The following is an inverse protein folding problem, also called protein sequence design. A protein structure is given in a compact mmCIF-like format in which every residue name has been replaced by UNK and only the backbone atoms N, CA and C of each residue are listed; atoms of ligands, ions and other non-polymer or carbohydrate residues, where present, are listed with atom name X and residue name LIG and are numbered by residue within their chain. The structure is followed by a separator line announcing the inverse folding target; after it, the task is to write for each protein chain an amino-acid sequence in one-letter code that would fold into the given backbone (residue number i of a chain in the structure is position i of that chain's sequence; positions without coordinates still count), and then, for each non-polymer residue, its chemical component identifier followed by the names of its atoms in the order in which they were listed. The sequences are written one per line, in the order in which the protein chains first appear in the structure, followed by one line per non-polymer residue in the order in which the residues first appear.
data_IF_330101892134
#
_entry.id   IF_330101892134
#
_cell.length_a   1.000
_cell.length_b   1.000
_cell.length_c   1.000
_cell.angle_alpha   90.00
_cell.angle_beta   90.00
_cell.angle_gamma   90.00
#
_symmetry.space_group_name_H-M   'P 1'
#
loop_
_entity.id
_entity.type
_entity.pdbx_description
1 polymer ?
#
# COMPACT_ATOMS: atom_id res chain seq x y z
N UNK A 1 40.91 12.36 -17.03
CA UNK A 1 41.01 11.25 -16.58
C UNK A 1 39.79 11.06 -16.03
N UNK A 2 38.97 10.46 -16.59
CA UNK A 2 37.58 10.40 -15.87
C UNK A 2 37.71 8.86 -14.95
N UNK A 3 37.12 9.42 -13.91
CA UNK A 3 36.74 8.11 -12.40
C UNK A 3 36.65 6.86 -12.64
N UNK A 4 37.36 6.24 -12.80
CA UNK A 4 36.55 4.87 -13.26
C UNK A 4 36.15 3.86 -11.77
N UNK A 5 36.21 4.75 -10.58
CA UNK A 5 35.80 4.39 -9.65
C UNK A 5 34.23 4.51 -9.29
N UNK A 6 34.08 5.44 -9.95
CA UNK A 6 32.50 5.93 -9.82
C UNK A 6 31.41 5.17 -10.68
N UNK A 7 31.91 4.72 -11.31
CA UNK A 7 30.93 3.68 -12.20
C UNK A 7 30.82 2.40 -11.58
N UNK A 8 32.42 1.91 -10.88
CA UNK A 8 32.23 0.30 -10.43
C UNK A 8 31.26 0.60 -9.08
N UNK A 9 31.44 1.77 -8.12
CA UNK A 9 30.32 2.10 -7.19
C UNK A 9 29.03 2.07 -7.61
N UNK A 10 28.71 2.81 -8.50
CA UNK A 10 27.35 2.64 -9.19
C UNK A 10 26.72 1.25 -9.56
N UNK A 11 27.71 0.75 -10.33
CA UNK A 11 27.56 -0.86 -10.19
C UNK A 11 26.96 -1.64 -9.23
N UNK A 12 28.06 -1.62 -7.87
CA UNK A 12 27.48 -2.48 -6.91
C UNK A 12 26.57 -1.81 -6.26
N UNK A 13 26.24 -0.69 -6.02
CA UNK A 13 25.13 -0.19 -5.62
C UNK A 13 23.47 -0.93 -6.28
N UNK A 14 23.60 -0.68 -7.51
CA UNK A 14 22.46 -1.29 -8.57
C UNK A 14 22.69 -3.36 -8.40
N UNK A 15 23.74 -4.01 -8.34
CA UNK A 15 24.33 -4.96 -7.56
C UNK A 15 23.82 -5.76 -5.95
N UNK A 16 24.50 -4.54 -5.01
CA UNK A 16 23.48 -4.64 -3.76
C UNK A 16 22.84 -4.07 -3.26
N UNK A 17 22.12 -3.30 -4.08
CA UNK A 17 20.35 -2.92 -3.82
C UNK A 17 19.66 -4.44 -3.94
N UNK A 18 19.07 -4.79 -3.02
CA UNK A 18 18.02 -5.55 -2.24
C UNK A 18 17.06 -4.80 -3.42
N UNK A 19 16.51 -5.90 -4.11
CA UNK A 19 14.63 -5.45 -5.00
C UNK A 19 13.81 -4.35 -3.61
N UNK A 20 13.72 -3.48 -4.11
CA UNK A 20 12.93 -2.61 -3.24
C UNK A 20 11.55 -3.50 -2.98
N UNK A 21 11.18 -2.89 -1.60
CA UNK A 21 9.88 -3.87 -1.33
C UNK A 21 8.65 -3.54 -1.64
N UNK A 22 8.09 -4.20 -2.25
CA UNK A 22 6.67 -3.24 -2.95
C UNK A 22 5.68 -3.70 -1.59
N UNK A 23 4.67 -2.85 -1.31
CA UNK A 23 3.37 -3.37 -0.27
C UNK A 23 2.17 -2.39 -0.83
N UNK A 24 1.54 -3.26 -1.47
CA UNK A 24 0.37 -3.35 -1.64
C UNK A 24 -1.05 -3.05 -0.85
N UNK A 25 -1.54 -2.13 -0.90
CA UNK A 25 -2.98 -2.39 0.32
C UNK A 25 -4.48 -1.79 -0.73
N UNK A 26 -5.03 -3.11 0.02
CA UNK A 26 -6.71 -2.62 -0.59
C UNK A 26 -7.48 -2.80 0.64
N UNK A 27 -8.31 -1.57 0.26
CA UNK A 27 -9.86 -1.02 1.20
C UNK A 27 -10.51 -2.07 1.04
N UNK A 28 -11.67 -2.76 1.35
CA UNK A 28 -12.84 -3.36 1.01
C UNK A 28 -13.95 -2.75 1.48
N UNK A 29 -15.07 -2.85 1.19
CA UNK A 29 -16.65 -2.48 1.12
C UNK A 29 -16.00 -0.48 0.63
N UNK A 30 -14.97 -0.41 -0.41
CA UNK A 30 -15.31 1.10 -1.03
C UNK A 30 -14.62 1.88 0.48
N UNK A 31 -14.20 1.47 1.13
CA UNK A 31 -13.33 2.45 2.17
C UNK A 31 -11.97 2.53 1.52
N UNK A 32 -11.58 3.82 1.32
CA UNK A 32 -10.35 4.00 0.54
C UNK A 32 -9.72 3.91 1.48
N UNK A 33 -8.59 3.43 1.75
CA UNK A 33 -7.00 3.28 1.91
C UNK A 33 -6.08 4.46 2.36
N UNK A 34 -6.47 5.47 1.65
CA UNK A 34 -5.81 6.57 1.95
C UNK A 34 -5.06 7.03 3.29
N UNK A 35 -6.23 7.73 4.09
CA UNK A 35 -5.72 8.06 5.45
C UNK A 35 -5.49 6.94 5.94
N UNK A 36 -5.33 5.66 6.03
CA UNK A 36 -5.07 4.48 7.02
C UNK A 36 -3.15 4.19 6.04
N UNK A 37 -3.18 4.23 4.91
CA UNK A 37 -1.64 3.82 4.13
C UNK A 37 -0.29 5.27 4.62
N UNK A 38 -1.12 6.30 4.33
CA UNK A 38 -0.28 7.30 5.03
C UNK A 38 0.23 7.13 6.28
N UNK A 39 -0.59 6.86 7.48
CA UNK A 39 -0.10 6.53 8.86
C UNK A 39 0.27 5.39 8.81
N UNK A 40 0.49 4.16 8.11
CA UNK A 40 1.55 3.53 8.00
C UNK A 40 2.75 3.81 7.47
N UNK A 41 2.69 4.22 6.54
CA UNK A 41 3.70 5.22 5.51
C UNK A 41 4.59 5.73 6.60
N UNK A 42 4.11 6.59 7.49
CA UNK A 42 4.84 7.53 8.30
C UNK A 42 5.26 6.47 9.52
N UNK A 43 4.83 5.45 9.96
CA UNK A 43 5.13 4.61 10.72
C UNK A 43 6.34 3.54 10.38
N UNK A 44 6.60 3.21 9.38
CA UNK A 44 7.61 2.58 8.35
C UNK A 44 8.84 3.58 8.33
N UNK A 45 8.88 4.98 8.43
CA UNK A 45 9.86 5.78 7.66
C UNK A 45 10.92 5.10 8.78
N UNK A 46 12.01 4.85 8.41
CA UNK A 46 13.73 4.24 9.18
C UNK A 46 14.80 5.34 8.42
N UNK A 47 15.44 6.48 9.49
CA UNK A 47 16.59 6.90 8.75
C UNK A 47 17.16 6.90 7.80
N UNK A 48 17.66 7.56 6.72
CA UNK A 48 18.09 6.96 5.68
C UNK A 48 17.53 6.22 4.20
N UNK A 49 16.26 5.57 4.38
CA UNK A 49 15.11 5.02 3.94
C UNK A 49 14.49 5.71 3.10
N UNK A 50 14.49 5.63 2.56
CA UNK A 50 13.83 6.43 1.03
C UNK A 50 12.21 5.64 0.61
N UNK A 51 11.42 6.13 1.54
CA UNK A 51 9.68 5.48 1.05
C UNK A 51 8.88 6.40 0.10
N UNK A 52 8.51 5.48 -0.96
CA UNK A 52 7.79 6.40 -1.92
C UNK A 52 6.26 5.82 -1.50
N UNK A 53 4.81 6.89 -1.14
CA UNK A 53 3.23 6.14 -1.42
C UNK A 53 3.33 6.62 -2.74
N UNK A 54 2.64 5.58 -3.32
CA UNK A 54 1.39 5.80 -4.59
C UNK A 54 0.16 5.21 -4.43
N UNK A 55 -0.46 6.94 -4.26
CA UNK A 55 -2.42 6.53 -4.12
C UNK A 55 -3.30 5.98 -4.93
N UNK A 56 -4.20 5.49 -5.32
CA UNK A 56 -4.93 4.65 -6.54
C UNK A 56 -5.28 6.07 -7.56
N UNK A 57 -5.86 7.20 -6.90
CA UNK A 57 -6.22 8.39 -7.53
C UNK A 57 -5.88 9.97 -7.42
N UNK A 58 -6.08 10.87 -7.52
CA UNK A 58 -5.19 12.10 -7.76
C UNK A 58 -5.60 12.61 -6.08
N UNK A 59 -4.95 13.14 -5.57
CA UNK A 59 -5.08 13.28 -3.97
C UNK A 59 -4.92 15.18 -4.10
N UNK A 60 -5.52 16.36 -3.73
CA UNK A 60 -5.25 17.37 -3.58
C UNK A 60 -3.92 17.95 -3.61
N UNK A 61 -2.94 17.40 -3.01
CA UNK A 61 -1.33 17.35 -3.00
C UNK A 61 -0.16 16.97 -4.22
N UNK A 62 -0.83 16.01 -4.69
CA UNK A 62 -0.16 15.47 -5.75
C UNK A 62 -0.72 16.37 -7.36
N UNK A 63 0.52 16.73 -7.79
CA UNK A 63 0.67 17.58 -8.88
C UNK A 63 0.37 16.93 -10.82
N UNK A 64 0.89 15.78 -11.01
CA UNK A 64 0.32 15.10 -11.80
C UNK A 64 0.43 13.90 -11.57
N UNK A 65 -0.48 12.59 -12.20
CA UNK A 65 -0.05 11.34 -11.84
C UNK A 65 0.46 10.25 -12.69
N UNK A 66 0.78 9.39 -12.61
CA UNK A 66 1.77 8.28 -13.05
C UNK A 66 0.64 8.20 -14.70
N UNK A 67 -0.63 8.27 -14.96
CA UNK A 67 -1.31 8.20 -16.11
C UNK A 67 -0.80 9.87 -16.56
N UNK A 68 -0.97 10.27 -16.07
CA UNK A 68 -0.65 11.52 -17.52
C UNK A 68 0.51 12.11 -17.68
N UNK A 69 1.39 11.18 -16.65
CA UNK A 69 2.67 11.31 -17.32
C UNK A 69 3.28 10.36 -18.22
N UNK A 70 2.58 8.69 -18.06
CA UNK A 70 2.67 7.66 -19.63
C UNK A 70 2.02 8.41 -20.58
N UNK A 71 0.70 9.23 -20.63
CA UNK A 71 0.18 9.60 -21.68
C UNK A 71 1.02 10.57 -22.26
N UNK A 72 1.79 11.30 -21.75
CA UNK A 72 2.19 12.63 -22.49
C UNK A 72 3.82 12.53 -22.85
N UNK A 73 4.27 10.92 -22.33
CA UNK A 73 5.65 10.65 -22.73
C UNK A 73 6.76 11.54 -21.55
N UNK A 74 6.08 12.40 -20.81
CA UNK A 74 6.76 13.27 -19.72
C UNK A 74 7.62 12.34 -18.86
N UNK A 75 8.83 13.20 -17.96
CA UNK A 75 10.03 12.78 -17.12
C UNK A 75 9.31 12.23 -15.65
N UNK A 76 9.42 10.41 -15.09
CA UNK A 76 8.74 10.33 -13.87
C UNK A 76 8.45 10.84 -12.87
N UNK A 77 10.12 12.11 -12.93
CA UNK A 77 10.24 12.62 -11.85
C UNK A 77 9.16 13.63 -11.22
N UNK A 78 8.30 13.82 -12.86
CA UNK A 78 7.02 15.33 -12.18
C UNK A 78 5.89 14.89 -11.69
N UNK A 79 5.45 13.41 -11.73
CA UNK A 79 4.72 12.75 -10.54
C UNK A 79 5.20 12.47 -9.19
N UNK A 80 6.37 12.81 -8.79
CA UNK A 80 6.75 12.67 -7.36
C UNK A 80 6.97 14.19 -6.76
N UNK A 81 6.46 14.06 -5.49
CA UNK A 81 6.77 15.02 -4.59
C UNK A 81 6.91 14.99 -3.40
N UNK A 82 7.98 15.39 -2.52
CA UNK A 82 8.43 14.88 -1.48
C UNK A 82 7.48 15.48 -0.14
N UNK A 83 6.64 15.10 0.20
CA UNK A 83 5.86 15.45 1.50
C UNK A 83 6.80 15.69 2.83
N UNK A 84 5.74 16.26 3.27
CA UNK A 84 7.12 17.05 5.00
C UNK A 84 7.18 16.06 5.79
N UNK A 85 6.37 15.05 6.00
CA UNK A 85 6.96 13.79 7.19
C UNK A 85 7.85 12.99 6.69
N UNK A 86 8.37 13.53 5.19
CA UNK A 86 9.69 12.53 4.98
C UNK A 86 9.42 11.19 4.31
N UNK A 87 8.57 11.63 3.34
CA UNK A 87 8.56 10.53 2.55
C UNK A 87 8.08 10.60 1.36
N UNK A 88 8.11 10.31 -0.14
CA UNK A 88 7.67 10.69 -1.01
C UNK A 88 6.23 10.15 -1.66
N UNK A 89 5.47 11.09 -2.63
CA UNK A 89 3.79 10.86 -2.79
C UNK A 89 3.61 10.97 -4.37
N UNK A 90 3.22 10.08 -4.97
CA UNK A 90 2.63 9.85 -6.23
C UNK A 90 1.08 9.52 -6.01
N UNK A 91 0.44 9.46 -7.38
CA UNK A 91 -0.52 8.84 -7.70
C UNK A 91 -0.63 8.18 -8.77
N UNK A 92 -1.41 7.41 -9.30
CA UNK A 92 -2.04 6.43 -9.99
C UNK A 92 -2.28 7.11 -11.32
N UNK A 93 -3.97 7.23 -11.02
CA UNK A 93 -4.65 7.80 -11.71
C UNK A 93 -5.32 9.34 -11.54
N UNK A 94 -5.54 9.92 -12.59
CA UNK A 94 -6.38 11.04 -12.64
C UNK A 94 -7.79 10.97 -11.66
N UNK A 95 -8.55 10.04 -11.95
CA UNK A 95 -9.61 10.24 -11.47
C UNK A 95 -9.50 8.70 -10.79
N UNK A 96 -10.80 8.83 -10.04
CA UNK A 96 -11.33 7.27 -8.99
C UNK A 96 -11.26 5.91 -10.35
N UNK A 97 -10.43 4.99 -9.59
CA UNK A 97 -10.59 3.92 -10.71
C UNK A 97 -11.71 3.00 -10.86
N UNK A 98 -12.51 3.31 -10.04
CA UNK A 98 -13.72 2.12 -9.89
C UNK A 98 -14.44 2.82 -10.72
N UNK A 99 -14.62 4.21 -11.00
CA UNK A 99 -15.31 5.06 -12.00
C UNK A 99 -14.72 5.14 -13.12
N UNK A 100 -13.87 5.73 -13.44
CA UNK A 100 -12.74 5.22 -15.23
C UNK A 100 -12.16 4.51 -14.69
N UNK A 101 -12.08 2.93 -15.35
CA UNK A 101 -11.12 2.18 -15.39
C UNK A 101 -10.12 2.32 -16.45
N UNK A 102 -8.94 2.05 -16.25
CA UNK A 102 -7.47 2.12 -16.50
C UNK A 102 -7.53 1.06 -18.36
N UNK A 103 -7.64 1.03 -19.41
CA UNK A 103 -6.93 0.49 -20.54
C UNK A 103 -6.17 -0.38 -19.96
N UNK A 104 -6.08 -1.56 -20.97
CA UNK A 104 -4.67 -2.53 -20.31
C UNK A 104 -3.59 -1.90 -20.87
N UNK A 105 -2.88 -1.62 -22.06
CA UNK A 105 -2.19 -0.81 -22.57
C UNK A 105 -1.69 0.04 -21.58
N UNK A 106 -2.40 0.69 -20.61
CA UNK A 106 -2.15 1.71 -20.01
C UNK A 106 -1.78 1.21 -18.41
N UNK A 107 -2.21 0.24 -18.10
CA UNK A 107 -2.04 -0.85 -17.13
C UNK A 107 -0.26 -1.55 -17.01
N UNK A 108 -0.35 -1.72 -18.45
CA UNK A 108 1.29 -2.44 -18.56
C UNK A 108 2.23 -1.05 -18.45
N UNK A 109 1.67 -0.19 -19.35
CA UNK A 109 2.84 1.30 -19.03
C UNK A 109 2.86 1.72 -17.46
N UNK A 110 1.59 1.68 -16.90
CA UNK A 110 1.93 1.87 -15.54
C UNK A 110 2.80 0.89 -14.35
N UNK A 111 2.22 -0.63 -14.85
CA UNK A 111 3.48 -1.23 -13.98
C UNK A 111 4.67 -1.12 -14.57
N UNK A 112 5.23 -1.16 -15.55
CA UNK A 112 6.72 -0.68 -16.09
C UNK A 112 7.34 0.40 -14.95
N UNK A 113 6.67 1.95 -15.41
CA UNK A 113 6.88 3.20 -14.56
C UNK A 113 7.22 2.26 -13.22
N UNK A 114 6.21 1.91 -12.06
CA UNK A 114 5.96 1.46 -10.99
C UNK A 114 7.22 0.72 -10.51
N UNK A 115 7.87 -0.18 -11.59
CA UNK A 115 8.92 -1.21 -11.19
C UNK A 115 10.13 -0.38 -11.44
N UNK A 116 10.30 0.68 -12.19
CA UNK A 116 11.64 1.55 -12.77
C UNK A 116 11.37 2.45 -11.53
N UNK A 117 10.52 3.20 -10.27
CA UNK A 117 10.26 3.59 -9.25
C UNK A 117 11.35 2.97 -8.39
N UNK A 118 10.61 1.83 -8.23
CA UNK A 118 11.24 0.72 -7.27
C UNK A 118 12.24 0.33 -7.33
N UNK A 119 13.32 1.08 -8.05
CA UNK A 119 15.22 1.15 -8.37
C UNK A 119 15.72 2.39 -7.31
N UNK A 120 15.08 3.24 -7.31
CA UNK A 120 15.38 4.24 -6.49
C UNK A 120 15.02 4.85 -5.35
N UNK A 121 13.94 3.42 -4.74
CA UNK A 121 13.21 3.30 -3.22
C UNK A 121 13.93 2.42 -2.50
N UNK A 122 13.82 2.13 -1.25
CA UNK A 122 13.75 1.08 -0.38
C UNK A 122 12.49 0.63 -0.27
N UNK A 123 11.44 1.14 -0.19
CA UNK A 123 9.78 0.65 0.04
C UNK A 123 8.98 1.60 -0.53
N UNK A 124 8.34 0.80 -1.57
CA UNK A 124 6.93 1.49 -2.54
C UNK A 124 5.88 0.82 -2.23
N UNK A 125 5.17 1.67 -1.39
CA UNK A 125 3.71 1.73 -1.07
C UNK A 125 2.53 2.36 -2.02
N UNK A 126 1.85 0.63 -2.09
CA UNK A 126 1.13 1.14 -3.49
C UNK A 126 -0.71 0.93 -2.85
N UNK A 127 -1.20 2.44 -2.96
CA UNK A 127 -3.10 1.81 -2.28
C UNK A 127 -3.37 1.96 -4.36
N UNK A 128 -3.99 0.18 -3.79
CA UNK A 128 -4.47 -0.38 -5.30
C UNK A 128 -5.67 -0.81 -5.04
N UNK A 129 -6.54 -1.00 -5.92
CA UNK A 129 -8.05 -1.79 -6.10
C UNK A 129 -8.25 -2.71 -6.98
N UNK A 130 -9.65 -3.70 -6.69
CA UNK A 130 -9.84 -4.60 -8.16
C UNK A 130 -10.86 -3.75 -8.87
N UNK A 131 -10.25 -3.87 -10.17
CA UNK A 131 -10.97 -3.98 -11.36
C UNK A 131 -12.33 -4.29 -11.23
N UNK A 132 -13.35 -3.29 -11.36
CA UNK A 132 -14.72 -4.05 -11.36
C UNK A 132 -15.15 -4.82 -12.57
N UNK A 133 -14.54 -4.83 -13.59
CA UNK A 133 -14.80 -5.42 -14.81
C UNK A 133 -13.96 -6.72 -15.02
N UNK A 134 -12.86 -7.06 -14.54
CA UNK A 134 -12.11 -8.15 -14.52
C UNK A 134 -11.70 -8.73 -13.44
N UNK A 135 -11.80 -7.82 -12.11
CA UNK A 135 -12.42 -8.02 -10.48
C UNK A 135 -10.35 -8.32 -10.18
N UNK A 136 -9.38 -7.90 -11.11
CA UNK A 136 -7.88 -8.25 -11.21
C UNK A 136 -7.25 -6.98 -10.41
N UNK A 137 -6.44 -7.12 -9.84
CA UNK A 137 -5.56 -5.58 -9.01
C UNK A 137 -5.44 -5.15 -10.82
N UNK A 138 -5.52 -3.65 -10.17
CA UNK A 138 -5.04 -2.45 -11.14
C UNK A 138 -3.53 -2.63 -11.88
N UNK A 139 -2.78 -3.20 -11.28
CA UNK A 139 -1.18 -2.82 -11.44
C UNK A 139 -0.87 -5.09 -11.11
N UNK A 140 -0.57 -5.13 -12.08
CA UNK A 140 0.56 -6.86 -12.25
C UNK A 140 1.43 -7.23 -10.82
N UNK A 141 2.12 -5.90 -10.69
CA UNK A 141 3.26 -5.63 -9.62
C UNK A 141 2.81 -5.81 -8.15
N UNK A 142 1.45 -5.67 -7.86
CA UNK A 142 0.93 -5.77 -6.42
C UNK A 142 0.67 -7.01 -6.12
N UNK A 143 0.52 -8.13 -7.61
CA UNK A 143 0.42 -9.77 -6.95
C UNK A 143 2.13 -10.14 -6.84
N UNK A 144 2.86 -9.62 -7.05
CA UNK A 144 4.06 -10.36 -7.25
C UNK A 144 4.97 -10.20 -5.51
N UNK A 145 4.01 -9.12 -5.12
CA UNK A 145 4.76 -8.60 -3.29
C UNK A 145 3.88 -8.43 -2.47
N UNK A 146 3.95 -8.53 -1.47
CA UNK A 146 2.90 -8.12 -0.11
C UNK A 146 1.90 -7.27 -0.58
N UNK A 147 0.60 -7.96 -0.28
CA UNK A 147 -0.87 -7.88 -0.18
C UNK A 147 -1.32 -7.49 0.81
N UNK A 148 -1.92 -6.59 1.12
CA UNK A 148 -2.20 -5.68 2.78
C UNK A 148 -3.70 -6.15 2.30
N UNK A 149 -4.87 -6.82 2.88
CA UNK A 149 -6.01 -6.11 3.08
C UNK A 149 -6.79 -5.43 4.00
N UNK A 150 -6.94 -4.44 3.97
CA UNK A 150 -7.68 -3.53 5.39
C UNK A 150 -9.28 -3.53 4.72
N UNK A 151 -9.77 -4.66 6.18
CA UNK A 151 -11.08 -4.20 6.64
C UNK A 151 -11.51 -3.59 7.64
N UNK A 152 -13.09 -2.90 8.03
CA UNK A 152 -13.50 -2.89 9.25
C UNK A 152 -14.21 -4.03 9.65
N UNK A 153 -14.24 -3.74 11.23
CA UNK A 153 -15.49 -4.02 12.24
C UNK A 153 -16.67 -5.17 11.90
N UNK A 154 -16.69 -5.11 10.31
CA UNK A 154 -17.98 -5.66 10.01
C UNK A 154 -18.28 -7.35 9.08
N UNK A 155 -19.33 -7.75 9.42
CA UNK A 155 -20.09 -8.72 8.80
C UNK A 155 -19.78 -8.88 7.07
N UNK A 156 -19.86 -6.81 6.77
CA UNK A 156 -20.08 -7.09 5.26
C UNK A 156 -18.47 -6.97 5.14
N UNK A 157 -18.04 -6.29 5.78
CA UNK A 157 -16.45 -6.22 5.62
C UNK A 157 -16.18 -7.68 5.20
N UNK A 158 -16.06 -8.82 6.37
CA UNK A 158 -15.51 -10.52 6.14
C UNK A 158 -16.29 -10.89 4.92
N UNK A 159 -17.56 -10.49 4.62
CA UNK A 159 -17.76 -10.72 2.99
C UNK A 159 -16.82 -10.40 1.86
N UNK A 160 -16.97 -9.08 1.80
CA UNK A 160 -16.26 -8.20 0.49
C UNK A 160 -14.33 -8.60 0.57
N UNK A 161 -14.29 -8.75 2.22
CA UNK A 161 -12.67 -9.11 2.03
C UNK A 161 -12.67 -10.15 1.08
N UNK A 162 -13.28 -11.42 1.95
CA UNK A 162 -13.73 -13.13 1.19
C UNK A 162 -13.74 -13.43 -0.39
N UNK A 163 -14.42 -11.72 -1.10
CA UNK A 163 -14.61 -12.09 -2.10
C UNK A 163 -13.16 -11.56 -2.91
N UNK A 164 -12.73 -10.38 -2.62
CA UNK A 164 -11.54 -10.24 -2.99
C UNK A 164 -10.56 -11.37 -2.79
N UNK A 165 -10.09 -12.07 -1.76
CA UNK A 165 -8.97 -12.69 -1.85
C UNK A 165 -9.33 -13.78 -2.89
N UNK A 166 -10.55 -14.65 -2.81
CA UNK A 166 -10.79 -14.99 -3.98
C UNK A 166 -10.40 -15.19 -5.18
N UNK A 167 -10.77 -13.72 -5.74
CA UNK A 167 -10.47 -13.63 -7.26
C UNK A 167 -9.47 -12.93 -6.93
N UNK A 168 -8.48 -12.40 -6.19
CA UNK A 168 -6.79 -12.66 -6.22
C UNK A 168 -6.32 -13.97 -5.95
N UNK A 169 -6.27 -14.99 -5.34
CA UNK A 169 -6.19 -16.27 -5.65
C UNK A 169 -6.54 -17.05 -6.33
N UNK A 170 -7.53 -17.25 -7.62
CA UNK A 170 -8.07 -17.51 -8.69
C UNK A 170 -7.23 -16.96 -9.66
N UNK A 171 -6.78 -16.01 -9.97
CA UNK A 171 -6.02 -15.08 -10.79
C UNK A 171 -4.48 -15.37 -10.86
N UNK A 172 -4.00 -15.13 -9.08
CA UNK A 172 -2.85 -14.62 -9.08
C UNK A 172 -2.30 -16.22 -8.44
N UNK A 173 -2.64 -17.17 -8.02
CA UNK A 173 -1.88 -17.81 -7.17
C UNK A 173 -2.13 -17.57 -5.90
N UNK A 174 -0.66 -18.53 -5.16
CA UNK A 174 -0.29 -18.71 -4.06
C UNK A 174 0.24 -16.44 -3.98
N UNK A 175 -0.48 -15.56 -3.55
CA UNK A 175 0.19 -14.62 -3.42
C UNK A 175 -0.24 -14.18 -1.73
N UNK A 176 1.16 -14.10 -0.87
CA UNK A 176 1.37 -13.38 0.25
C UNK A 176 0.54 -12.67 0.72
N UNK A 177 -1.24 -12.85 1.59
CA UNK A 177 -1.84 -11.86 2.00
C UNK A 177 -1.82 -11.83 3.68
N UNK A 178 -1.96 -10.42 4.09
CA UNK A 178 -1.93 -10.30 4.87
C UNK A 178 -3.26 -9.39 5.75
N UNK A 179 -3.78 -9.46 6.50
CA UNK A 179 -5.02 -8.62 6.86
C UNK A 179 -4.42 -7.72 8.25
N UNK A 180 -5.19 -6.23 8.09
CA UNK A 180 -5.37 -5.16 9.14
C UNK A 180 -6.55 -5.31 9.06
N UNK A 181 -7.66 -4.93 10.65
CA UNK A 181 -8.87 -4.86 11.01
C UNK A 181 -8.93 -3.53 11.75
N UNK A 182 -9.59 -2.20 10.91
CA UNK A 182 -9.76 -1.26 11.09
C UNK A 182 -10.62 -1.01 12.25
N UNK A 183 -10.95 0.10 13.35
CA UNK A 183 -12.13 0.42 14.11
C UNK A 183 -12.39 -0.26 14.80
N UNK A 184 -11.11 -1.38 15.77
CA UNK A 184 -11.63 -2.12 16.40
C UNK A 184 -9.97 -2.41 17.23
N UNK A 185 -10.61 -3.17 18.67
CA UNK A 185 -9.32 -3.42 19.69
C UNK A 185 -8.76 -4.12 19.17
N UNK A 186 -7.12 -4.60 19.84
CA UNK A 186 -6.32 -5.91 19.21
C UNK A 186 -7.46 -7.09 19.28
N UNK A 187 -8.20 -7.35 20.50
CA UNK A 187 -9.00 -8.56 20.66
C UNK A 187 -9.77 -8.47 19.76
N UNK A 188 -10.71 -7.86 19.42
CA UNK A 188 -11.79 -7.82 18.47
C UNK A 188 -11.42 -7.95 16.96
N UNK A 189 -10.21 -7.05 16.80
CA UNK A 189 -9.83 -7.05 15.19
C UNK A 189 -9.53 -8.56 15.32
N UNK A 190 -8.72 -9.46 16.33
CA UNK A 190 -8.02 -10.72 16.16
C UNK A 190 -9.58 -12.18 15.57
N UNK A 191 -10.38 -11.24 16.44
CA UNK A 191 -11.79 -12.29 16.11
C UNK A 191 -12.21 -12.72 14.84
N UNK A 192 -12.57 -11.33 14.13
CA UNK A 192 -12.76 -10.63 12.71
C UNK A 192 -11.84 -11.24 11.61
N UNK A 193 -10.68 -11.51 12.14
CA UNK A 193 -9.66 -11.66 11.42
C UNK A 193 -9.78 -13.98 11.27
N UNK A 194 -9.69 -14.00 12.50
CA UNK A 194 -10.21 -15.51 12.72
C UNK A 194 -11.05 -16.21 12.17
N UNK A 195 -12.42 -15.50 11.83
CA UNK A 195 -13.40 -15.73 11.03
C UNK A 195 -13.16 -15.69 9.87
N UNK A 196 -12.45 -14.55 8.73
CA UNK A 196 -12.39 -14.40 7.61
C UNK A 196 -11.28 -15.57 7.28
N UNK A 197 -9.81 -16.22 8.00
CA UNK A 197 -9.02 -16.62 7.75
C UNK A 197 -9.43 -18.23 7.89
N UNK A 198 -10.75 -18.44 8.22
CA UNK A 198 -11.63 -19.73 8.58
C UNK A 198 -12.06 -19.96 7.57
N UNK A 199 -12.74 -19.04 6.72
CA UNK A 199 -13.44 -19.48 5.90
C UNK A 199 -12.77 -19.51 4.15
N UNK A 200 -11.74 -18.75 4.23
CA UNK A 200 -10.52 -18.65 3.14
C UNK A 200 -9.89 -19.44 3.28
N UNK A 201 -9.00 -20.15 4.19
CA UNK A 201 -8.09 -21.66 4.64
C UNK A 201 -9.74 -22.89 4.25
N UNK A 202 -10.83 -22.91 4.95
CA UNK A 202 -11.80 -23.91 4.15
C UNK A 202 -12.30 -24.00 2.52
N UNK A 203 -12.17 -22.69 1.88
CA UNK A 203 -12.70 -22.93 0.82
C UNK A 203 -12.08 -22.30 -0.18
N UNK A 204 -10.86 -21.64 0.22
CA UNK A 204 -9.69 -21.13 -0.91
C UNK A 204 -8.68 -21.90 -0.75
N UNK A 205 -8.27 -22.99 0.40
CA UNK A 205 -6.76 -23.03 0.72
C UNK A 205 -6.22 -22.16 1.11
N UNK A 206 -6.37 -21.03 1.34
CA UNK A 206 -5.77 -19.71 1.19
C UNK A 206 -5.52 -19.41 3.13
N UNK A 207 -4.18 -19.46 3.58
CA UNK A 207 -3.74 -19.23 4.42
C UNK A 207 -3.35 -17.33 4.56
N UNK A 208 -4.20 -16.51 5.59
CA UNK A 208 -4.00 -15.43 5.56
C UNK A 208 -3.02 -15.07 6.89
N UNK A 209 -2.14 -13.78 7.16
CA UNK A 209 -1.33 -13.42 8.00
C UNK A 209 -2.48 -12.19 8.50
N UNK A 210 -2.08 -12.16 9.95
CA UNK A 210 -2.79 -10.77 11.03
C UNK A 210 -1.95 -10.05 11.03
N UNK A 211 -1.27 -8.79 10.71
CA UNK A 211 -0.74 -7.56 10.93
C UNK A 211 -1.26 -6.88 12.44
N UNK A 212 -2.67 -7.21 12.43
CA UNK A 212 -3.02 -6.24 13.66
C UNK A 212 -4.48 -5.57 13.54
N UNK A 213 -4.64 -4.88 14.46
CA UNK A 213 -6.13 -4.36 14.42
C UNK A 213 -5.46 -3.04 14.82
N UNK A 214 -6.40 -1.85 14.20
CA UNK A 214 -6.46 -0.29 14.55
C UNK A 214 -7.29 0.47 14.88
N UNK A 215 -7.20 0.85 16.64
CA UNK A 215 -8.66 1.33 16.70
C UNK A 215 -9.32 2.59 16.01
N UNK A 216 -10.44 2.72 16.15
CA UNK A 216 -10.63 4.35 16.18
C UNK A 216 -10.37 4.95 17.46
N UNK A 217 -9.74 6.41 17.31
CA UNK A 217 -9.78 7.62 17.98
C UNK A 217 -10.95 7.87 18.63
N UNK A 218 -11.72 7.66 19.74
CA UNK A 218 -13.01 7.81 19.92
C UNK A 218 -13.12 9.80 19.76
N UNK A 219 -11.91 10.20 19.78
CA UNK A 219 -12.45 11.38 20.52
C UNK A 219 -12.80 12.69 19.53
N UNK A 220 -12.44 12.02 18.16
CA UNK A 220 -12.84 13.19 17.05
C UNK A 220 -14.74 12.70 16.35
N UNK A 221 -15.24 13.86 16.80
CA UNK A 221 -16.21 13.82 16.96
C UNK A 221 -16.84 13.99 15.48
N UNK A 222 -17.64 13.00 14.89
CA UNK A 222 -17.91 12.86 13.14
C UNK A 222 -18.45 13.90 12.68
N UNK A 223 -18.66 15.01 12.70
CA UNK A 223 -19.31 16.24 12.83
C UNK A 223 -18.57 17.69 12.10
N UNK A 224 -17.16 17.20 11.43
CA UNK A 224 -16.38 18.03 11.09
C UNK A 224 -16.11 17.60 9.01
N UNK A 225 -17.07 16.90 8.63
CA UNK A 225 -16.80 16.67 7.25
C UNK A 225 -17.36 17.44 6.40
N UNK A 226 -17.18 18.78 6.90
CA UNK A 226 -18.12 19.48 6.09
C UNK A 226 -16.78 20.90 5.61
N UNK A 227 -16.11 20.65 4.11
CA UNK A 227 -15.70 21.24 3.53
C UNK A 227 -15.01 22.39 4.16
N UNK A 228 -13.54 21.86 4.35
CA UNK A 228 -11.90 22.96 4.44
C UNK A 228 -11.32 21.98 4.98
N UNK A 229 -9.51 22.20 4.20
CA UNK A 229 -8.39 21.85 4.29
C UNK A 229 -8.02 20.70 5.36
N UNK A 230 -7.74 19.22 5.12
CA UNK A 230 -6.99 18.37 5.84
C UNK A 230 -5.71 19.24 6.35
N UNK A 231 -5.53 19.83 7.40
CA UNK A 231 -4.89 20.20 8.04
C UNK A 231 -4.05 19.29 8.58
N UNK A 232 -2.39 19.36 8.44
CA UNK A 232 -1.58 18.57 8.66
C UNK A 232 -1.95 18.58 9.99
N UNK A 233 -2.14 17.21 10.60
CA UNK A 233 -1.94 17.13 12.53
C UNK A 233 -1.01 16.65 12.54
N UNK A 234 0.27 17.75 13.18
CA UNK A 234 1.02 17.94 13.80
C UNK A 234 1.49 16.23 14.77
N UNK A 235 1.59 15.17 15.31
CA UNK A 235 1.37 14.53 16.69
C UNK A 235 2.18 15.54 17.38
N UNK A 236 0.75 15.85 18.11
CA UNK A 236 1.13 16.75 19.19
C UNK A 236 2.14 15.83 20.18
N UNK A 237 3.20 16.37 20.97
CA UNK A 237 4.06 15.56 22.36
C UNK A 237 3.45 15.07 23.18
N UNK A 238 2.32 14.70 23.15
CA UNK A 238 1.59 14.02 23.97
C UNK A 238 2.02 12.43 24.01
N UNK A 239 1.94 11.50 24.78
CA UNK A 239 2.09 10.11 24.83
C UNK A 239 1.30 9.47 23.56
N UNK A 240 1.80 8.84 22.75
CA UNK A 240 1.35 8.05 21.21
C UNK A 240 0.32 7.85 21.81
N UNK A 241 -0.86 7.85 20.77
CA UNK A 241 -2.44 7.47 21.12
C UNK A 241 -2.33 6.21 20.83
N UNK A 242 -3.28 5.24 21.64
CA UNK A 242 -3.36 3.60 21.04
C UNK A 242 -3.23 3.66 19.84
N UNK A 243 -3.73 4.50 18.91
CA UNK A 243 -3.70 4.21 17.55
C UNK A 243 -2.27 4.60 16.88
N UNK A 244 -1.48 5.50 17.39
CA UNK A 244 -0.63 5.08 16.45
C UNK A 244 0.73 4.62 17.12
N UNK A 245 0.40 4.02 18.54
CA UNK A 245 1.12 2.44 18.82
C UNK A 245 0.61 1.22 17.59
N UNK A 246 -0.36 1.39 17.45
CA UNK A 246 -1.29 -0.02 16.62
C UNK A 246 -0.31 0.18 15.30
N UNK A 247 -0.41 1.79 14.50
CA UNK A 247 0.21 1.72 13.41
C UNK A 247 1.53 0.99 13.35
N UNK A 248 2.56 1.50 14.30
CA UNK A 248 3.79 0.95 14.88
C UNK A 248 4.42 -0.42 15.18
N UNK A 249 2.98 -1.08 15.66
CA UNK A 249 2.96 -2.91 15.53
C UNK A 249 2.59 -3.69 14.61
N UNK A 250 1.59 -2.90 13.61
CA UNK A 250 1.83 -3.07 12.08
C UNK A 250 2.81 -3.03 11.32
N UNK A 251 3.29 -2.04 11.48
CA UNK A 251 4.58 -1.86 10.65
C UNK A 251 5.86 -2.50 11.13
N UNK A 252 5.90 -2.89 12.34
CA UNK A 252 7.31 -4.08 12.97
C UNK A 252 6.43 -5.60 12.12
N UNK A 253 5.31 -5.79 12.33
CA UNK A 253 5.08 -7.23 12.12
C UNK A 253 5.48 -7.09 10.34
N UNK A 254 4.92 -5.95 9.57
CA UNK A 254 5.41 -6.57 8.15
C UNK A 254 6.98 -6.39 8.07
N UNK A 255 7.90 -5.93 8.89
CA UNK A 255 9.28 -5.53 8.56
C UNK A 255 9.52 -7.09 9.14
N UNK A 256 9.22 -7.80 10.20
CA UNK A 256 9.43 -9.16 10.22
C UNK A 256 8.90 -10.03 9.33
N UNK A 257 8.16 -10.09 8.96
CA UNK A 257 7.56 -10.61 7.41
C UNK A 257 8.46 -10.37 6.35
N UNK A 258 9.11 -10.05 6.11
CA UNK A 258 10.42 -9.30 5.24
C UNK A 258 11.80 -10.35 5.35
N UNK A 259 11.99 -10.38 6.74
CA UNK A 259 12.83 -11.16 7.19
C UNK A 259 13.07 -12.65 6.93
N UNK A 260 11.75 -12.85 6.73
CA UNK A 260 11.23 -14.48 7.04
C UNK A 260 10.94 -15.07 5.89
N UNK A 261 10.89 -14.07 4.48
CA UNK A 261 10.29 -14.65 2.80
C UNK A 261 12.01 -14.54 2.33
N UNK A 262 12.21 -15.84 1.78
CA UNK A 262 13.18 -15.99 1.18
C UNK A 262 13.21 -15.24 -0.34
N UNK A 263 14.28 -13.60 -0.43
CA UNK A 263 14.23 -13.32 -1.68
C UNK A 263 13.94 -13.82 -2.31
N UNK A 264 12.57 -13.87 -3.20
CA UNK A 264 12.43 -14.26 -4.65
C UNK A 264 13.56 -13.01 -5.91
N UNK A 265 14.15 -14.10 -6.03
CA UNK A 265 15.57 -14.11 -7.25
C UNK A 265 14.55 -13.42 -8.46
N UNK A 266 14.16 -12.22 -9.29
CA UNK A 266 13.93 -12.22 -10.73
C UNK A 266 15.36 -13.23 -11.05
N UNK A 267 14.52 -14.06 -11.92
CA UNK A 267 15.19 -14.99 -12.88
C UNK A 267 15.31 -14.16 -14.02
#
# INVERSE_FOLDING_TARGET
MFNYRDQADGLRRIMAKSSARIISVIGVNGQPATSWIRNLAMSMLMPEQRLLLIHAHRQPATPYSLQAIAANNSAIKRGIIKHPQGYDLSCLAENDLLTSPLSQDLKTQLDGIVRQLAYDYDTVMIETQLDTQAYDLTLPVSAEHELVIQMDRSDTAIKAAYVTIKHISQQHGDVPLSVVVTGASHDQGQQYFMRLNQVCKQFLGVTLEFLGAIPTDETRPASTMSGRRADIVLPNTHKPGQTALAFKSVAHRLEKQRNTMPSLAVA
#
